data_IF_331317761516
#
_entry.id   IF_331317761516
#
_cell.length_a   1.000
_cell.length_b   1.000
_cell.length_c   1.000
_cell.angle_alpha   90.00
_cell.angle_beta   90.00
_cell.angle_gamma   90.00
#
_symmetry.space_group_name_H-M   'P 1'
#
loop_
_entity.id
_entity.type
_entity.pdbx_description
1 polymer ?
#
# COMPACT_ATOMS: atom_id res chain seq x y z
N UNK A 1 18.47 -16.60 -5.70
CA UNK A 1 17.63 -17.54 -6.78
C UNK A 1 16.08 -16.42 -7.13
N UNK A 2 16.58 -15.95 -8.21
CA UNK A 2 15.36 -15.02 -8.55
C UNK A 2 14.56 -15.69 -9.72
N UNK A 3 13.18 -16.08 -9.11
CA UNK A 3 12.33 -16.62 -10.40
C UNK A 3 11.36 -15.25 -10.66
N UNK A 4 11.43 -15.51 -11.82
CA UNK A 4 10.91 -14.03 -12.57
C UNK A 4 9.41 -14.28 -11.90
N UNK A 5 9.14 -12.83 -11.14
CA UNK A 5 7.94 -12.71 -10.52
C UNK A 5 6.84 -11.72 -11.69
N UNK A 6 6.33 -12.63 -12.23
CA UNK A 6 5.25 -11.76 -13.29
C UNK A 6 4.66 -11.08 -12.60
N UNK A 7 4.49 -9.81 -12.63
CA UNK A 7 3.67 -8.61 -12.44
C UNK A 7 2.76 -8.50 -13.29
N UNK A 8 1.53 -8.44 -12.94
CA UNK A 8 -0.16 -8.10 -14.11
C UNK A 8 -0.51 -7.04 -13.31
N UNK A 9 -0.88 -6.09 -14.28
CA UNK A 9 -1.26 -5.03 -13.72
C UNK A 9 -3.06 -5.27 -13.59
N UNK A 10 -3.89 -4.81 -12.89
CA UNK A 10 -5.03 -4.75 -12.53
C UNK A 10 -5.96 -3.98 -12.66
N UNK A 11 -7.13 -4.57 -13.69
CA UNK A 11 -8.23 -3.71 -14.16
C UNK A 11 -8.74 -2.86 -13.26
N UNK A 12 -9.43 -2.02 -13.68
CA UNK A 12 -9.63 -0.35 -12.99
C UNK A 12 -11.19 -1.45 -12.02
N UNK A 13 -12.43 -2.26 -12.51
CA UNK A 13 -12.72 -2.99 -11.91
C UNK A 13 -12.05 -4.18 -10.66
N UNK A 14 -10.92 -4.88 -10.98
CA UNK A 14 -10.26 -5.18 -9.82
C UNK A 14 -9.61 -4.37 -8.44
N UNK A 15 -9.61 -2.85 -8.89
CA UNK A 15 -9.18 -2.23 -8.23
C UNK A 15 -9.79 -1.70 -7.21
N UNK A 16 -11.35 -1.85 -7.71
CA UNK A 16 -12.33 -1.13 -7.30
C UNK A 16 -12.80 -2.07 -6.25
N UNK A 17 -12.41 -3.07 -6.29
CA UNK A 17 -13.36 -4.63 -5.73
C UNK A 17 -13.12 -4.66 -4.31
N UNK A 18 -14.17 -4.90 -3.16
CA UNK A 18 -13.85 -4.84 -1.99
C UNK A 18 -13.05 -5.80 -1.34
N UNK A 19 -12.52 -6.60 -1.89
CA UNK A 19 -10.88 -7.32 -1.26
C UNK A 19 -9.64 -6.24 -1.07
N UNK A 20 -9.72 -5.49 -2.52
CA UNK A 20 -8.75 -5.06 -2.73
C UNK A 20 -8.54 -3.68 -1.66
N UNK A 21 -9.89 -3.04 -2.00
CA UNK A 21 -10.60 -1.93 -1.07
C UNK A 21 -9.48 -2.12 0.47
N UNK A 22 -10.51 -3.05 0.78
CA UNK A 22 -9.78 -3.82 2.24
C UNK A 22 -8.40 -4.18 2.63
N UNK A 23 -7.92 -4.62 1.39
CA UNK A 23 -5.99 -4.52 1.59
C UNK A 23 -5.87 -3.41 1.79
N UNK A 24 -6.01 -2.42 0.91
CA UNK A 24 -5.30 -1.00 0.89
C UNK A 24 -5.65 -0.19 2.26
N UNK A 25 -6.86 -0.66 2.64
CA UNK A 25 -7.67 -0.11 4.08
C UNK A 25 -6.22 -0.79 5.04
N UNK A 26 -5.77 -1.88 5.45
CA UNK A 26 -5.17 -2.96 5.86
C UNK A 26 -4.03 -2.07 6.40
N UNK A 27 -3.07 -1.51 4.90
CA UNK A 27 -2.06 -1.54 4.85
C UNK A 27 -1.70 -0.05 5.52
N UNK A 28 -2.27 0.93 5.20
CA UNK A 28 -2.49 1.90 5.68
C UNK A 28 -2.90 1.93 6.98
N UNK A 29 -3.58 1.21 7.76
CA UNK A 29 -3.68 0.96 8.99
C UNK A 29 -1.99 0.40 9.80
N UNK A 30 -1.81 -0.56 9.39
CA UNK A 30 -0.18 -1.31 9.81
C UNK A 30 0.96 -0.11 9.15
N UNK A 31 0.92 0.97 8.50
CA UNK A 31 1.60 2.23 8.15
C UNK A 31 1.57 2.81 9.40
N UNK A 32 0.23 3.12 9.63
CA UNK A 32 0.57 4.25 10.74
C UNK A 32 0.67 3.55 12.24
N UNK A 33 0.38 1.90 12.35
CA UNK A 33 0.93 1.62 13.48
C UNK A 33 2.62 1.68 13.60
N UNK A 34 2.78 1.13 12.60
CA UNK A 34 4.34 1.09 12.48
C UNK A 34 4.79 2.13 12.51
N UNK A 35 4.45 3.42 12.76
CA UNK A 35 4.62 4.82 12.80
C UNK A 35 5.71 5.18 11.32
N UNK A 36 5.23 4.54 10.24
CA UNK A 36 5.77 4.93 8.66
C UNK A 36 5.04 6.23 8.19
N UNK A 37 4.47 6.98 9.26
CA UNK A 37 3.96 8.16 9.02
C UNK A 37 3.81 8.83 10.39
N UNK A 38 4.07 10.16 10.24
CA UNK A 38 3.87 10.94 11.84
C UNK A 38 2.76 11.55 11.76
N UNK A 39 2.16 10.83 11.29
CA UNK A 39 -0.07 11.36 11.20
C UNK A 39 -0.72 10.17 12.35
N UNK A 40 -1.88 11.20 12.68
CA UNK A 40 -3.12 10.32 13.18
C UNK A 40 -4.06 9.30 11.86
N UNK A 41 -4.43 8.41 13.13
CA UNK A 41 -4.61 7.54 11.82
C UNK A 41 -6.70 8.06 11.41
N UNK A 42 -6.99 9.42 12.84
CA UNK A 42 -8.41 9.31 12.40
C UNK A 42 -8.40 10.80 11.06
N UNK A 43 -7.32 11.05 11.09
CA UNK A 43 -7.23 12.33 9.91
C UNK A 43 -6.43 11.90 9.07
N UNK A 44 -5.51 11.01 8.71
CA UNK A 44 -5.19 10.20 7.72
C UNK A 44 -6.10 9.58 6.70
N UNK A 45 -6.11 10.19 5.39
CA UNK A 45 -6.66 9.30 4.34
C UNK A 45 -6.10 8.54 3.04
N UNK A 46 -6.01 7.81 2.50
CA UNK A 46 -5.53 7.31 1.02
C UNK A 46 -6.81 7.11 0.51
N UNK A 47 -6.65 8.01 -0.64
CA UNK A 47 -7.43 7.94 -1.88
C UNK A 47 -7.32 6.58 -2.80
N UNK A 48 -8.39 5.95 -3.68
CA UNK A 48 -7.94 5.20 -4.88
C UNK A 48 -6.87 5.44 -5.87
N UNK A 49 -6.01 4.49 -5.46
CA UNK A 49 -5.22 4.25 -6.37
C UNK A 49 -5.31 4.26 -7.96
N UNK A 50 -4.15 4.68 -8.80
CA UNK A 50 -4.74 4.55 -10.31
C UNK A 50 -4.08 3.69 -10.58
N UNK A 51 -3.40 3.07 -9.94
CA UNK A 51 -2.23 1.84 -10.82
C UNK A 51 -2.04 0.69 -9.08
N UNK A 52 -2.38 -0.31 -9.40
CA UNK A 52 -1.97 -1.19 -8.52
C UNK A 52 -1.50 -2.48 -9.31
N UNK A 53 -0.54 -3.34 -9.06
CA UNK A 53 -0.20 -5.15 -9.70
C UNK A 53 -0.23 -5.82 -8.59
N UNK A 54 -0.02 -7.08 -8.94
CA UNK A 54 0.18 -8.45 -8.16
C UNK A 54 0.83 -9.16 -9.11
N UNK A 55 1.98 -9.53 -8.28
CA UNK A 55 2.97 -10.47 -8.24
C UNK A 55 2.56 -11.55 -7.74
N UNK A 56 2.88 -12.55 -8.48
CA UNK A 56 3.02 -14.08 -8.67
C UNK A 56 4.02 -15.04 -8.33
N UNK A 57 3.64 -16.11 -7.81
CA UNK A 57 5.13 -17.47 -7.95
C UNK A 57 4.53 -18.09 -8.79
N UNK A 58 5.56 -18.97 -8.82
CA UNK A 58 5.68 -19.95 -10.09
C UNK A 58 5.15 -21.12 -10.23
N UNK A 59 3.96 -20.85 -9.26
CA UNK A 59 2.70 -22.47 -9.27
C UNK A 59 1.34 -20.55 -9.23
N UNK A 60 1.67 -19.96 -9.30
CA UNK A 60 0.01 -19.31 -9.34
C UNK A 60 -0.23 -18.01 -7.91
N UNK A 61 0.18 -18.80 -6.87
CA UNK A 61 0.35 -18.11 -5.92
C UNK A 61 0.19 -16.47 -5.85
N UNK A 62 -0.76 -15.61 -5.61
CA UNK A 62 -0.31 -14.22 -5.22
C UNK A 62 0.66 -14.03 -4.15
N UNK A 63 1.95 -13.23 -4.25
CA UNK A 63 2.90 -13.27 -3.13
C UNK A 63 2.87 -11.51 -2.87
N UNK A 64 2.82 -10.66 -3.45
CA UNK A 64 3.10 -9.38 -3.33
C UNK A 64 2.03 -8.59 -4.19
N UNK A 65 1.37 -7.51 -3.58
CA UNK A 65 0.48 -6.55 -4.40
C UNK A 65 1.66 -5.03 -4.18
N UNK A 66 1.93 -4.55 -4.91
CA UNK A 66 2.14 -2.61 -4.96
C UNK A 66 1.02 -1.89 -5.84
N UNK A 67 1.10 -0.49 -5.55
CA UNK A 67 0.12 0.35 -6.13
C UNK A 67 0.85 1.69 -5.20
N UNK A 68 0.16 2.62 -6.03
CA UNK A 68 0.64 3.93 -5.58
C UNK A 68 -0.71 4.89 -5.28
N UNK A 69 -0.70 5.22 -4.30
CA UNK A 69 -1.31 6.22 -3.88
C UNK A 69 -1.40 7.62 -3.19
N UNK A 70 -2.20 8.67 -3.32
CA UNK A 70 -1.99 9.84 -2.47
C UNK A 70 -2.40 9.16 -0.79
N UNK A 71 -1.82 9.88 -0.08
CA UNK A 71 -1.82 9.89 1.28
C UNK A 71 -2.17 11.38 1.72
N UNK A 72 -3.48 11.89 2.19
CA UNK A 72 -3.44 13.10 2.61
C UNK A 72 -4.11 13.06 4.22
N UNK A 73 -3.24 13.55 4.63
CA UNK A 73 -3.29 13.95 6.67
C UNK A 73 -4.42 15.50 6.42
N UNK A 74 -5.71 15.51 6.81
CA UNK A 74 -6.58 16.83 6.68
C UNK A 74 -6.10 17.21 8.18
N UNK A 75 -5.29 17.11 8.98
CA UNK A 75 -5.08 17.56 10.46
C UNK A 75 -4.57 16.81 11.18
N UNK A 76 -2.88 17.08 12.15
CA UNK A 76 -2.41 16.83 13.03
C UNK A 76 -0.85 17.23 12.99
N UNK A 77 -0.11 16.66 13.49
CA UNK A 77 1.57 16.87 13.71
C UNK A 77 2.11 16.88 12.09
N UNK A 78 2.52 18.07 12.09
CA UNK A 78 3.65 18.16 10.98
C UNK A 78 4.65 17.21 11.11
N UNK A 79 6.03 16.31 10.58
CA UNK A 79 6.93 15.83 11.08
C UNK A 79 7.64 16.57 11.15
N UNK A 80 8.93 15.97 11.37
CA UNK A 80 10.35 16.96 11.96
C UNK A 80 10.80 18.24 11.05
N UNK A 81 10.22 17.94 10.21
CA UNK A 81 10.88 19.21 8.88
C UNK A 81 9.90 20.27 8.60
N UNK A 82 8.22 19.65 9.81
CA UNK A 82 7.27 20.78 9.03
C UNK A 82 5.66 20.49 8.20
N UNK A 83 6.09 19.21 7.77
CA UNK A 83 5.52 19.04 6.67
C UNK A 83 4.24 17.69 6.63
N UNK A 84 3.24 18.41 6.17
CA UNK A 84 1.74 17.21 6.44
C UNK A 84 2.38 16.30 5.59
N UNK A 85 2.23 14.50 5.87
CA UNK A 85 2.11 13.63 4.87
C UNK A 85 1.01 13.85 3.91
N UNK A 86 1.26 14.49 2.59
CA UNK A 86 0.27 14.90 1.48
C UNK A 86 1.13 14.33 0.86
N UNK A 87 0.88 13.02 -0.21
CA UNK A 87 1.97 13.06 -0.91
C UNK A 87 1.28 11.69 -1.84
N UNK A 88 2.30 11.26 -2.80
CA UNK A 88 2.22 10.58 -3.56
C UNK A 88 3.46 8.95 -2.75
N UNK A 89 2.73 8.38 -2.74
CA UNK A 89 3.15 7.20 -1.81
C UNK A 89 3.00 5.67 -2.76
N UNK A 90 4.09 4.87 -2.43
CA UNK A 90 4.35 3.76 -3.33
C UNK A 90 3.76 2.66 -1.91
N UNK A 91 3.10 1.75 -2.21
CA UNK A 91 3.15 0.62 -1.14
C UNK A 91 3.05 -0.41 -1.56
N UNK A 92 4.03 -1.48 -1.06
CA UNK A 92 4.05 -3.12 -1.24
C UNK A 92 3.88 -4.05 -0.53
N UNK A 93 3.21 -4.34 -0.84
CA UNK A 93 2.56 -5.72 0.43
C UNK A 93 3.20 -7.16 -0.06
N UNK A 94 3.83 -7.84 1.07
CA UNK A 94 4.28 -9.24 0.81
C UNK A 94 3.06 -10.24 1.78
N UNK A 95 3.00 -10.88 0.63
CA UNK A 95 1.65 -12.26 1.18
C UNK A 95 2.52 -13.39 1.57
N UNK A 96 2.45 -13.99 2.52
CA UNK A 96 2.24 -15.22 2.90
C UNK A 96 2.46 -15.92 1.70
N UNK A 97 2.98 -17.08 0.95
CA UNK A 97 2.18 -17.78 0.14
C UNK A 97 1.16 -19.06 0.90
N UNK A 98 1.62 -19.60 1.64
CA UNK A 98 0.10 -20.08 2.12
C UNK A 98 -0.96 -19.48 2.52
N UNK A 99 -1.53 -18.43 2.56
CA UNK A 99 -2.48 -17.87 3.42
C UNK A 99 -3.22 -16.72 3.35
N UNK A 100 -2.77 -15.58 2.61
CA UNK A 100 -3.15 -14.34 2.76
C UNK A 100 -3.19 -13.26 3.35
N UNK A 101 -1.87 -13.48 4.38
CA UNK A 101 -1.19 -12.85 5.85
C UNK A 101 -0.23 -11.50 4.66
N UNK A 102 -0.38 -10.78 5.54
CA UNK A 102 0.59 -9.59 5.47
C UNK A 102 1.70 -10.29 5.79
N UNK A 103 2.58 -10.53 5.54
CA UNK A 103 4.09 -10.58 6.18
C UNK A 103 4.99 -9.47 6.22
N UNK A 104 4.87 -8.86 5.24
CA UNK A 104 5.72 -6.86 5.26
C UNK A 104 4.86 -6.36 4.84
N UNK A 105 5.48 -4.82 5.01
CA UNK A 105 4.64 -3.48 4.43
C UNK A 105 5.59 -2.70 4.44
N UNK A 106 6.20 -2.44 3.23
CA UNK A 106 7.36 -1.53 2.56
C UNK A 106 6.35 -0.16 2.33
N UNK A 107 6.43 1.20 2.49
CA UNK A 107 6.16 2.35 1.91
C UNK A 107 7.55 2.92 1.82
N UNK A 108 6.92 4.00 0.41
CA UNK A 108 8.15 4.68 0.05
C UNK A 108 7.46 5.83 -0.44
N UNK A 109 8.09 7.23 -0.46
CA UNK A 109 7.59 8.49 -0.76
C UNK A 109 8.19 8.59 -2.22
N UNK A 110 7.14 8.85 -3.26
CA UNK A 110 7.61 9.19 -4.37
C UNK A 110 8.01 10.76 -4.91
N UNK A 111 6.81 11.04 -4.57
CA UNK A 111 6.51 12.77 -4.07
C UNK A 111 6.00 13.27 -3.20
N UNK A 112 5.98 14.77 -3.32
CA UNK A 112 5.76 15.58 -2.17
C UNK A 112 4.87 16.32 -2.52
#
# INVERSE_FOLDING_TARGET
MTTATDKLELSEEEIADDKMTALRTRALNLALQRRLFVSPASTTKMEDPRYMARSYHSNGAVIEYEWISRVVTTDGYLDEDGSYVSGLFKFVIKLSAANSKVLDLTVEQIFV
#
